data_IF_542547107259
#
_entry.id   IF_542547107259
#
_cell.length_a   1.000
_cell.length_b   1.000
_cell.length_c   1.000
_cell.angle_alpha   90.00
_cell.angle_beta   90.00
_cell.angle_gamma   90.00
#
_symmetry.space_group_name_H-M   'P 1'
#
loop_
_entity.id
_entity.type
_entity.pdbx_description
1 polymer ?
#
# COMPACT_ATOMS: atom_id res chain seq x y z
N UNK A 1 -16.12 -0.74 -0.62
CA UNK A 1 -15.08 -1.16 -0.40
C UNK A 1 -14.86 -1.66 1.21
N UNK A 2 -15.18 -2.46 1.95
CA UNK A 2 -14.55 -2.45 3.44
C UNK A 2 -12.94 -1.74 3.95
N UNK A 3 -12.91 -1.16 5.05
CA UNK A 3 -11.41 -1.00 5.48
C UNK A 3 -10.67 -2.61 5.49
N UNK A 4 -11.05 -3.37 5.73
CA UNK A 4 -10.61 -4.89 5.19
C UNK A 4 -10.20 -5.03 3.94
N UNK A 5 -11.10 -5.11 3.27
CA UNK A 5 -10.84 -5.35 1.91
C UNK A 5 -10.20 -4.47 0.64
N UNK A 6 -10.20 -3.19 1.33
CA UNK A 6 -8.99 -1.97 1.06
C UNK A 6 -7.53 -2.40 1.53
N UNK A 7 -7.68 -2.65 2.65
CA UNK A 7 -5.88 -3.64 3.50
C UNK A 7 -5.05 -4.99 2.62
N UNK A 8 -6.87 -5.58 2.38
CA UNK A 8 -6.68 -6.87 1.54
C UNK A 8 -5.79 -6.59 0.43
N UNK A 9 -6.43 -5.82 -0.22
CA UNK A 9 -5.79 -5.19 -1.70
C UNK A 9 -4.86 -4.64 -1.75
N UNK A 10 -4.40 -3.62 -1.20
CA UNK A 10 -2.90 -3.18 -0.53
C UNK A 10 -1.79 -3.97 -0.31
N UNK A 11 -2.35 -5.53 0.61
CA UNK A 11 -1.50 -6.55 0.76
C UNK A 11 -1.46 -7.31 -0.57
N UNK A 12 -2.20 -7.66 -1.05
CA UNK A 12 -2.34 -8.34 -2.36
C UNK A 12 -1.80 -7.47 -3.30
N UNK A 13 -1.34 -6.10 -3.52
CA UNK A 13 -0.66 -5.61 -4.30
C UNK A 13 1.03 -5.57 -4.00
N UNK A 14 1.25 -5.09 -2.80
CA UNK A 14 2.86 -5.29 -1.89
C UNK A 14 2.97 -6.92 -2.20
N UNK A 15 2.62 -7.63 -2.06
CA UNK A 15 3.00 -9.32 -2.35
C UNK A 15 3.45 -8.99 -3.85
N UNK A 16 2.60 -9.04 -4.71
CA UNK A 16 2.67 -8.77 -6.21
C UNK A 16 4.58 -8.15 -6.22
N UNK A 17 4.35 -7.04 -5.52
CA UNK A 17 6.00 -6.31 -5.99
C UNK A 17 6.89 -7.22 -5.34
N UNK A 18 6.61 -7.87 -3.73
CA UNK A 18 7.83 -8.25 -2.85
C UNK A 18 7.20 -9.91 -2.60
N UNK A 19 6.99 -10.72 -3.45
CA UNK A 19 6.73 -11.99 -3.13
C UNK A 19 7.49 -12.80 -1.89
N UNK A 20 8.77 -12.43 -1.18
CA UNK A 20 9.00 -12.87 -0.55
C UNK A 20 9.02 -12.39 0.79
N UNK A 21 7.85 -11.31 1.15
CA UNK A 21 7.45 -11.32 1.99
C UNK A 21 5.72 -12.26 2.48
N UNK A 22 5.98 -12.51 3.64
CA UNK A 22 4.74 -13.51 4.28
C UNK A 22 3.82 -12.37 4.70
N UNK A 23 2.39 -12.53 3.84
CA UNK A 23 1.42 -11.54 3.98
C UNK A 23 0.55 -11.65 5.70
N UNK A 24 1.14 -13.15 6.51
CA UNK A 24 0.90 -13.50 7.68
C UNK A 24 1.75 -12.33 8.64
N UNK A 25 2.56 -12.06 8.47
CA UNK A 25 3.79 -11.32 9.39
C UNK A 25 3.61 -10.27 9.15
N UNK A 26 2.86 -9.11 7.83
CA UNK A 26 3.28 -8.31 7.50
C UNK A 26 2.28 -7.35 8.67
N UNK A 27 2.82 -6.35 9.66
CA UNK A 27 2.12 -5.68 10.51
C UNK A 27 1.60 -4.11 10.21
N UNK A 28 0.67 -3.80 10.64
CA UNK A 28 -0.36 -2.56 10.13
C UNK A 28 0.88 -1.33 10.54
N UNK A 29 1.80 -1.68 11.28
CA UNK A 29 2.54 -0.39 11.53
C UNK A 29 4.08 -0.61 11.17
N UNK A 30 4.28 -1.62 10.17
CA UNK A 30 5.52 -1.46 9.11
C UNK A 30 5.74 -0.71 8.44
N UNK A 31 6.75 -0.08 8.43
CA UNK A 31 7.37 0.28 7.58
C UNK A 31 7.57 -0.26 6.00
N UNK A 32 6.99 0.20 5.14
CA UNK A 32 7.71 -0.55 3.97
C UNK A 32 8.80 -0.64 3.64
N UNK A 33 9.47 0.67 3.61
CA UNK A 33 10.95 0.36 2.97
C UNK A 33 11.71 0.19 4.47
N UNK A 34 12.02 0.94 5.66
CA UNK A 34 12.51 0.54 6.66
C UNK A 34 12.31 -0.91 7.11
N UNK A 35 11.28 -1.35 7.36
CA UNK A 35 10.92 -2.81 8.12
C UNK A 35 10.52 -3.78 7.05
N UNK A 36 10.38 -3.76 5.86
CA UNK A 36 9.78 -4.51 4.91
C UNK A 36 10.85 -4.41 3.96
N UNK A 37 11.52 -3.59 3.98
CA UNK A 37 12.89 -3.96 3.02
C UNK A 37 12.72 -3.32 1.51
N UNK A 38 11.67 -3.03 0.87
CA UNK A 38 11.33 -2.04 -0.21
C UNK A 38 12.46 -0.88 -0.63
N UNK A 39 12.91 -1.05 -1.82
CA UNK A 39 13.82 0.31 -2.24
C UNK A 39 12.33 1.00 -3.20
N UNK A 40 13.25 2.36 -3.58
CA UNK A 40 12.46 3.09 -3.95
C UNK A 40 11.90 2.80 -5.23
N UNK A 41 12.10 1.39 -6.03
CA UNK A 41 11.59 1.23 -7.38
C UNK A 41 10.17 -0.19 -6.99
N UNK A 42 10.66 0.03 -5.96
CA UNK A 42 9.21 -1.51 -5.27
C UNK A 42 8.02 -0.93 -5.01
N UNK A 43 8.44 0.47 -4.00
CA UNK A 43 7.58 1.41 -4.04
C UNK A 43 6.86 2.31 -4.67
N UNK A 44 7.93 2.77 -6.21
CA UNK A 44 6.63 3.54 -7.23
C UNK A 44 6.18 2.19 -7.69
N UNK A 45 6.48 0.86 -8.10
CA UNK A 45 5.75 0.06 -8.69
C UNK A 45 4.24 -0.24 -7.83
N UNK A 46 4.73 -0.11 -6.72
CA UNK A 46 3.44 -0.17 -5.17
C UNK A 46 2.67 0.77 -6.22
N UNK A 47 2.60 2.10 -6.18
CA UNK A 47 1.87 3.19 -6.17
C UNK A 47 1.05 3.27 -7.25
N UNK A 48 2.04 2.54 -8.53
CA UNK A 48 1.23 1.76 -9.58
C UNK A 48 0.45 0.97 -9.89
N UNK A 49 0.45 0.34 -9.56
CA UNK A 49 -0.56 -0.72 -8.91
C UNK A 49 -1.73 -0.38 -7.90
N UNK A 50 -1.73 0.74 -7.06
CA UNK A 50 -2.57 1.06 -6.26
C UNK A 50 -3.34 2.10 -7.22
N UNK A 51 -2.72 2.81 -7.75
CA UNK A 51 -3.67 3.03 -8.62
C UNK A 51 -4.29 2.98 -9.88
N UNK A 52 -3.85 1.59 -10.68
CA UNK A 52 -4.72 0.94 -11.52
C UNK A 52 -6.23 0.22 -10.50
N UNK A 53 -5.59 -0.37 -9.58
CA UNK A 53 -6.71 -1.43 -9.13
C UNK A 53 -7.56 0.18 -8.42
N UNK A 54 -7.33 0.77 -7.86
CA UNK A 54 -8.38 1.60 -7.02
C UNK A 54 -8.77 2.93 -8.36
N UNK A 55 -8.17 3.01 -9.22
CA UNK A 55 -8.35 4.16 -10.29
C UNK A 55 -8.80 5.85 -10.12
N UNK A 56 -7.54 5.48 -8.81
CA UNK A 56 -7.34 7.15 -8.28
C UNK A 56 -5.81 7.46 -8.42
N UNK A 57 -5.49 8.51 -8.93
CA UNK A 57 -4.45 9.81 -8.74
C UNK A 57 -3.84 9.50 -7.61
N UNK A 58 -2.50 9.19 -7.81
CA UNK A 58 -1.66 9.29 -5.88
C UNK A 58 -0.63 10.23 -6.53
N UNK A 59 -0.71 11.64 -5.63
CA UNK A 59 0.00 12.53 -6.49
C UNK A 59 1.52 12.12 -5.50
N UNK A 60 2.69 12.50 -5.80
CA UNK A 60 4.14 12.15 -4.96
C UNK A 60 3.88 12.79 -3.70
N UNK A 61 3.45 13.89 -3.57
CA UNK A 61 2.87 14.52 -1.97
C UNK A 61 2.59 13.68 -0.85
N UNK A 62 1.84 12.73 -1.17
CA UNK A 62 0.84 11.83 -0.54
C UNK A 62 1.73 10.40 -0.47
N UNK A 63 3.06 10.05 -1.17
CA UNK A 63 3.62 9.29 -0.79
C UNK A 63 3.55 8.29 0.51
N UNK A 64 4.39 9.75 1.60
CA UNK A 64 4.30 9.08 3.27
C UNK A 64 3.38 9.12 3.53
N UNK A 65 1.96 9.26 3.25
CA UNK A 65 0.45 8.61 3.39
C UNK A 65 0.63 6.92 3.40
N UNK A 66 1.66 6.38 2.35
CA UNK A 66 1.54 4.88 2.03
C UNK A 66 2.48 4.20 2.66
N UNK A 67 3.42 5.05 3.46
CA UNK A 67 4.38 4.46 4.23
C UNK A 67 3.99 3.12 5.01
N UNK A 68 2.96 2.93 5.96
CA UNK A 68 2.69 1.41 6.27
C UNK A 68 1.11 1.19 5.93
N UNK A 69 0.60 -0.36 6.38
CA UNK A 69 -0.46 -1.09 5.79
C UNK A 69 -1.30 -0.05 6.66
N UNK A 70 -1.63 0.39 7.57
CA UNK A 70 -2.19 1.40 8.01
C UNK A 70 -2.52 2.70 7.65
N UNK A 71 -1.72 3.40 7.35
CA UNK A 71 -1.53 4.49 6.86
C UNK A 71 -2.12 4.48 5.44
N UNK A 72 -2.00 3.35 4.63
CA UNK A 72 -2.14 3.51 3.41
C UNK A 72 -3.95 2.96 3.36
N UNK A 73 -4.08 1.93 4.19
CA UNK A 73 -5.44 1.66 4.15
C UNK A 73 -6.32 2.61 4.56
N UNK A 74 -6.09 3.61 5.25
CA UNK A 74 -6.82 5.15 5.78
C UNK A 74 -6.85 6.12 4.64
N UNK A 75 -5.75 6.08 4.02
CA UNK A 75 -5.61 6.96 2.77
C UNK A 75 -6.67 6.61 1.70
N UNK A 76 -6.47 5.45 1.07
CA UNK A 76 -7.32 4.98 0.16
C UNK A 76 -8.78 4.64 0.52
N UNK A 77 -8.97 4.40 1.79
CA UNK A 77 -10.59 4.46 2.58
C UNK A 77 -11.12 5.71 1.86
N UNK A 78 -10.63 7.40 2.25
CA UNK A 78 -10.76 8.57 2.10
C UNK A 78 -10.73 8.76 0.83
N UNK A 79 -9.97 8.03 0.27
CA UNK A 79 -9.83 8.48 -1.20
C UNK A 79 -11.37 7.83 -1.95
N UNK A 80 -11.35 7.08 -1.70
CA UNK A 80 -12.52 6.24 -2.17
C UNK A 80 -14.12 7.07 -1.62
N UNK A 81 -14.29 7.38 -0.72
CA UNK A 81 -15.41 8.02 -0.29
C UNK A 81 -15.30 9.33 -0.41
N UNK A 82 -14.34 9.65 -0.97
CA UNK A 82 -14.41 11.04 -1.36
C UNK A 82 -15.19 11.94 -2.91
#
# INVERSE_FOLDING_TARGET
MTPQEIRAAFIADLIGIAPDLDPAAIGDDDHLQDDLGLDSMDFLNLVSALHKRFSLPIPESDYPRLATPSKAAAYLAKMLTA
#
